data_IF_454921387963
#
_entry.id   IF_454921387963
#
_cell.length_a   1.000
_cell.length_b   1.000
_cell.length_c   1.000
_cell.angle_alpha   90.00
_cell.angle_beta   90.00
_cell.angle_gamma   90.00
#
_symmetry.space_group_name_H-M   'P 1'
#
loop_
_entity.id
_entity.type
_entity.pdbx_description
1 polymer ?
#
# COMPACT_ATOMS: atom_id res chain seq x y z
N UNK A 1 3.75 -72.78 -18.60
CA UNK A 1 2.56 -71.78 -18.27
C UNK A 1 2.50 -71.03 -19.61
N UNK A 2 1.44 -70.14 -19.36
CA UNK A 2 1.50 -69.34 -20.46
C UNK A 2 1.40 -68.07 -20.10
N UNK A 3 2.17 -67.48 -21.77
CA UNK A 3 2.10 -66.03 -21.98
C UNK A 3 1.16 -64.99 -20.76
N UNK A 4 -0.18 -65.57 -21.33
CA UNK A 4 -1.66 -64.98 -21.15
C UNK A 4 -1.47 -64.89 -19.25
N UNK A 5 -1.23 -65.99 -18.52
CA UNK A 5 -1.32 -65.89 -17.10
C UNK A 5 0.05 -65.19 -16.54
N UNK A 6 1.53 -64.80 -17.22
CA UNK A 6 2.07 -64.01 -16.73
C UNK A 6 1.26 -62.55 -16.49
N UNK A 7 0.67 -62.08 -17.86
CA UNK A 7 0.08 -60.71 -18.05
C UNK A 7 -0.94 -60.40 -17.56
N UNK A 8 -2.10 -61.50 -17.22
CA UNK A 8 -3.00 -61.23 -15.94
C UNK A 8 -1.95 -60.55 -14.68
N UNK A 9 -1.21 -61.14 -14.23
CA UNK A 9 -0.30 -61.60 -12.66
C UNK A 9 -0.06 -60.26 -12.51
N UNK A 10 1.02 -59.51 -13.82
CA UNK A 10 1.55 -58.23 -14.00
C UNK A 10 -0.19 -56.71 -14.04
N UNK A 11 -1.09 -57.40 -14.64
CA UNK A 11 -2.25 -56.18 -14.61
C UNK A 11 -2.33 -56.29 -12.96
N UNK A 12 -2.31 -57.47 -12.44
CA UNK A 12 -3.43 -57.15 -11.10
C UNK A 12 -2.25 -56.71 -10.25
N UNK A 13 -0.66 -56.68 -10.33
CA UNK A 13 -0.12 -55.89 -9.51
C UNK A 13 0.02 -54.50 -9.91
N UNK A 14 -0.45 -53.96 -10.77
CA UNK A 14 -0.18 -52.84 -11.85
C UNK A 14 -1.56 -52.05 -10.86
N UNK A 15 -2.59 -52.73 -10.88
CA UNK A 15 -3.63 -52.20 -10.21
C UNK A 15 -3.69 -51.51 -9.05
N UNK A 16 -3.06 -52.68 -8.32
CA UNK A 16 -3.28 -52.61 -6.65
C UNK A 16 -2.00 -51.54 -6.08
N UNK A 17 -0.69 -51.76 -7.03
CA UNK A 17 0.38 -50.10 -6.80
C UNK A 17 -0.63 -49.20 -7.01
N UNK A 18 -1.46 -48.96 -7.87
CA UNK A 18 -2.17 -48.04 -8.57
C UNK A 18 -3.15 -47.42 -7.65
N UNK A 19 -4.15 -48.24 -6.95
CA UNK A 19 -4.85 -47.99 -5.80
C UNK A 19 -4.16 -47.20 -4.50
N UNK A 20 -3.19 -48.15 -4.12
CA UNK A 20 -2.35 -47.40 -3.28
C UNK A 20 -2.05 -45.87 -3.56
N UNK A 21 -1.08 -45.81 -4.55
CA UNK A 21 -0.78 -44.27 -4.80
C UNK A 21 -2.03 -43.47 -5.23
N UNK A 22 -3.19 -43.78 -5.23
CA UNK A 22 -4.61 -43.44 -5.24
C UNK A 22 -5.05 -42.47 -4.08
N UNK A 23 -4.75 -43.54 -3.13
CA UNK A 23 -5.40 -43.20 -1.57
C UNK A 23 -4.47 -42.46 -1.26
N UNK A 24 -3.02 -42.34 -1.28
CA UNK A 24 -1.92 -41.50 -1.14
C UNK A 24 -2.00 -40.29 -1.38
N UNK A 25 -2.50 -39.97 -2.86
CA UNK A 25 -2.66 -38.46 -3.44
C UNK A 25 -3.85 -37.71 -2.71
N UNK A 26 -5.13 -39.02 -2.86
CA UNK A 26 -6.15 -38.20 -2.22
C UNK A 26 -6.37 -37.40 -0.45
N UNK A 27 -5.32 -38.66 0.52
CA UNK A 27 -4.66 -37.97 1.61
C UNK A 27 -4.16 -36.53 1.66
N UNK A 28 -3.04 -36.50 0.34
CA UNK A 28 -2.20 -35.50 0.15
C UNK A 28 -2.86 -34.26 -0.16
N UNK A 29 -3.63 -34.26 -1.24
CA UNK A 29 -4.64 -33.38 -1.48
C UNK A 29 -5.79 -32.98 -0.44
N UNK A 30 -6.43 -33.58 0.58
CA UNK A 30 -7.05 -33.37 1.55
C UNK A 30 -6.67 -32.36 2.55
N UNK A 31 -5.04 -33.04 2.74
CA UNK A 31 -4.59 -32.11 4.07
C UNK A 31 -4.07 -30.94 3.15
N UNK A 32 -3.41 -30.59 1.98
CA UNK A 32 -3.35 -29.42 1.58
C UNK A 32 -4.63 -28.97 0.99
N UNK A 33 -5.95 -29.07 0.88
CA UNK A 33 -7.44 -27.87 1.24
C UNK A 33 -7.20 -27.21 2.08
N UNK A 34 -7.31 -28.83 3.46
CA UNK A 34 -7.60 -28.54 4.56
C UNK A 34 -6.46 -27.24 5.42
N UNK A 35 -5.76 -27.16 4.39
CA UNK A 35 -4.31 -25.99 5.04
C UNK A 35 -4.78 -24.55 4.33
N UNK A 36 -5.27 -25.05 2.88
CA UNK A 36 -5.49 -23.75 2.52
C UNK A 36 -6.91 -22.98 2.60
N UNK A 37 -7.45 -23.61 2.92
CA UNK A 37 -9.06 -23.28 3.79
C UNK A 37 -8.65 -22.40 5.27
N UNK A 38 -8.05 -22.99 5.75
CA UNK A 38 -6.97 -22.20 7.08
C UNK A 38 -6.90 -20.95 6.57
N UNK A 39 -5.73 -21.10 5.65
CA UNK A 39 -4.98 -19.74 5.65
C UNK A 39 -6.05 -18.74 4.83
N UNK A 40 -6.81 -18.93 4.13
CA UNK A 40 -7.80 -18.33 3.62
C UNK A 40 -8.95 -17.63 4.74
N UNK A 41 -9.14 -18.38 5.73
CA UNK A 41 -9.86 -17.91 6.88
C UNK A 41 -9.30 -16.97 7.68
N UNK A 42 -8.29 -17.34 7.67
CA UNK A 42 -7.22 -15.95 8.74
C UNK A 42 -6.73 -14.95 7.03
N UNK A 43 -7.03 -14.80 6.76
CA UNK A 43 -6.79 -13.67 5.76
C UNK A 43 -8.15 -12.64 5.93
N UNK A 44 -8.89 -13.57 5.72
CA UNK A 44 -10.08 -13.01 5.67
C UNK A 44 -10.66 -12.32 6.76
N UNK A 45 -10.37 -13.02 7.57
CA UNK A 45 -10.04 -12.27 9.20
C UNK A 45 -9.16 -11.25 9.40
N UNK A 46 -8.06 -11.11 9.07
CA UNK A 46 -7.27 -9.88 8.73
C UNK A 46 -7.86 -8.71 7.80
N UNK A 47 -8.59 -9.23 6.40
CA UNK A 47 -9.02 -8.23 5.82
C UNK A 47 -10.58 -7.74 6.33
N UNK A 48 -11.44 -8.31 7.10
CA UNK A 48 -12.13 -7.89 7.57
C UNK A 48 -11.88 -6.84 9.22
N UNK A 49 -10.38 -7.54 9.32
CA UNK A 49 -10.45 -6.17 10.43
C UNK A 49 -10.23 -5.10 9.90
N UNK A 50 -8.79 -4.98 8.83
CA UNK A 50 -8.90 -3.76 8.01
C UNK A 50 -9.83 -3.11 7.46
N UNK A 51 -10.84 -3.80 6.90
CA UNK A 51 -12.18 -3.20 6.87
C UNK A 51 -13.15 -2.06 8.05
N UNK A 52 -12.96 -2.89 9.00
CA UNK A 52 -13.47 -2.45 10.52
C UNK A 52 -12.77 -1.24 10.59
N UNK A 53 -11.37 -1.52 10.56
CA UNK A 53 -10.69 0.09 11.12
C UNK A 53 -10.54 0.94 9.91
N UNK A 54 -10.97 0.57 8.53
CA UNK A 54 -11.16 2.07 7.67
C UNK A 54 -12.70 2.82 8.20
N UNK A 55 -13.81 1.34 8.40
CA UNK A 55 -14.61 1.87 8.80
C UNK A 55 -14.87 3.06 9.64
N UNK A 56 -13.82 2.94 10.91
CA UNK A 56 -14.01 3.47 11.91
C UNK A 56 -13.11 4.84 12.31
N UNK A 57 -11.53 4.64 10.96
CA UNK A 57 -11.46 5.80 10.74
C UNK A 57 -12.37 6.62 9.87
N UNK A 58 -12.60 6.35 8.59
CA UNK A 58 -13.60 7.04 7.49
C UNK A 58 -14.83 7.93 9.01
N UNK A 59 -15.41 6.92 9.98
CA UNK A 59 -16.21 7.47 10.95
C UNK A 59 -15.59 8.83 11.71
N UNK A 60 -14.65 8.62 11.82
CA UNK A 60 -13.90 9.62 12.87
C UNK A 60 -13.55 10.73 11.63
N UNK A 61 -13.48 10.16 10.52
CA UNK A 61 -12.72 11.76 9.70
C UNK A 61 -14.04 12.30 9.38
N UNK A 62 -15.44 11.80 9.10
CA UNK A 62 -16.97 12.11 8.93
C UNK A 62 -17.35 12.84 10.32
N UNK A 63 -16.71 12.43 11.48
CA UNK A 63 -17.55 13.49 12.51
C UNK A 63 -16.30 14.29 12.75
N UNK A 64 -15.05 14.67 12.71
CA UNK A 64 -14.29 15.52 12.53
C UNK A 64 -14.96 16.57 11.28
N UNK A 65 -15.66 16.58 10.21
CA UNK A 65 -16.10 17.05 8.91
C UNK A 65 -17.40 17.76 9.20
N UNK A 66 -17.89 16.77 9.81
CA UNK A 66 -19.34 17.66 10.23
C UNK A 66 -19.13 18.21 11.75
N UNK A 67 -18.16 18.24 12.57
CA UNK A 67 -17.89 19.00 13.53
C UNK A 67 -17.21 20.75 12.87
N UNK A 68 -16.37 20.58 11.88
CA UNK A 68 -16.14 21.90 11.30
C UNK A 68 -16.86 22.24 10.69
N UNK A 69 -18.26 21.76 9.82
CA UNK A 69 -19.35 22.24 8.94
C UNK A 69 -20.15 22.87 10.42
N UNK A 70 -20.50 22.03 11.23
CA UNK A 70 -21.29 22.80 12.70
C UNK A 70 -20.95 23.98 13.13
N UNK A 71 -19.37 23.84 13.32
CA UNK A 71 -18.32 24.90 14.07
C UNK A 71 -17.33 25.49 13.81
N UNK A 72 -17.99 26.55 12.04
CA UNK A 72 -17.20 27.00 11.33
C UNK A 72 -15.92 28.03 12.27
N UNK A 73 -15.03 27.45 12.94
CA UNK A 73 -13.81 28.60 13.45
C UNK A 73 -13.86 29.97 12.12
N UNK A 74 -13.54 31.41 12.50
CA UNK A 74 -12.70 32.11 11.67
C UNK A 74 -11.48 31.43 10.63
N UNK A 75 -11.72 31.12 9.06
CA UNK A 75 -10.73 30.65 8.52
C UNK A 75 -9.53 30.95 8.45
N UNK A 76 -8.51 30.25 8.54
CA UNK A 76 -7.66 30.29 7.64
C UNK A 76 -7.25 30.15 6.77
N UNK A 77 -7.27 30.91 5.70
CA UNK A 77 -7.09 30.64 4.12
C UNK A 77 -6.62 29.01 3.48
N UNK A 78 -5.40 28.84 4.36
CA UNK A 78 -4.83 27.91 4.10
C UNK A 78 -5.80 26.37 3.96
N UNK A 79 -6.74 26.91 5.23
CA UNK A 79 -7.98 25.53 5.00
C UNK A 79 -8.97 25.17 3.88
N UNK A 80 -9.21 26.37 3.07
CA UNK A 80 -10.21 26.58 2.34
C UNK A 80 -9.20 26.21 0.59
N UNK A 81 -7.79 26.31 0.95
CA UNK A 81 -7.00 25.89 -0.38
C UNK A 81 -7.07 24.66 0.00
N UNK A 82 -6.70 23.94 1.19
CA UNK A 82 -6.83 21.97 1.17
C UNK A 82 -8.10 21.71 1.22
N UNK A 83 -8.87 22.39 1.29
CA UNK A 83 -10.40 21.91 0.60
C UNK A 83 -10.88 21.33 -0.34
N UNK A 84 -9.80 22.74 -1.22
CA UNK A 84 -10.26 22.84 -2.76
C UNK A 84 -9.03 21.60 -3.42
N UNK A 85 -8.15 21.27 -2.65
CA UNK A 85 -6.98 20.29 -3.37
C UNK A 85 -7.76 18.81 -2.85
N UNK A 86 -8.15 19.07 -1.93
CA UNK A 86 -9.04 17.73 -1.27
C UNK A 86 -10.37 17.07 -2.63
N UNK A 87 -11.04 18.01 -2.70
CA UNK A 87 -12.30 18.11 -3.66
C UNK A 87 -11.83 18.40 -5.16
N UNK A 88 -10.55 18.56 -5.72
CA UNK A 88 -9.73 18.29 -6.89
C UNK A 88 -9.34 16.74 -6.78
N UNK A 89 -9.19 16.00 -5.90
CA UNK A 89 -8.44 14.83 -5.86
C UNK A 89 -8.96 13.73 -5.49
N UNK A 90 -10.66 14.01 -5.49
CA UNK A 90 -11.52 12.95 -5.50
C UNK A 90 -12.16 12.40 -6.52
N UNK A 91 -11.10 12.07 -7.19
CA UNK A 91 -11.59 11.05 -8.52
C UNK A 91 -13.03 10.26 -7.86
N UNK A 92 -13.98 10.41 -8.73
CA UNK A 92 -14.88 9.57 -8.00
C UNK A 92 -14.68 8.47 -8.60
N UNK A 93 -14.63 7.69 -7.48
CA UNK A 93 -14.65 6.03 -7.26
C UNK A 93 -15.99 5.62 -6.94
N UNK A 94 -16.42 6.21 -8.28
CA UNK A 94 -18.00 5.05 -8.76
C UNK A 94 -18.09 3.96 -9.52
N UNK A 95 -17.12 3.05 -8.63
CA UNK A 95 -16.98 1.53 -9.31
C UNK A 95 -17.53 0.72 -8.08
N UNK A 96 -18.43 0.22 -7.83
CA UNK A 96 -18.74 -0.86 -6.82
C UNK A 96 -17.98 -1.58 -6.78
N UNK A 97 -17.76 -2.30 -5.71
CA UNK A 97 -16.92 -2.83 -5.36
C UNK A 97 -17.36 -4.77 -6.14
N UNK A 98 -16.69 -5.32 -6.70
CA UNK A 98 -17.23 -6.07 -8.01
C UNK A 98 -16.26 -7.09 -6.98
N UNK A 99 -16.57 -8.32 -6.33
CA UNK A 99 -16.29 -9.12 -6.17
C UNK A 99 -15.21 -9.71 -7.31
N UNK A 100 -13.91 -9.90 -7.00
CA UNK A 100 -13.04 -10.87 -7.39
C UNK A 100 -12.85 -12.20 -7.12
N UNK A 101 -13.77 -12.89 -8.93
CA UNK A 101 -13.15 -14.14 -8.90
C UNK A 101 -11.34 -14.38 -9.05
N UNK A 102 -10.98 -15.51 -8.12
CA UNK A 102 -9.69 -15.81 -7.86
C UNK A 102 -9.55 -16.44 -8.55
N UNK A 103 -8.25 -16.22 -9.65
CA UNK A 103 -7.51 -16.74 -10.39
C UNK A 103 -6.23 -16.20 -11.03
N UNK A 104 -6.24 -15.19 -11.04
CA UNK A 104 -4.97 -14.33 -10.78
C UNK A 104 -5.73 -12.72 -10.60
N UNK A 105 -4.88 -12.25 -9.98
CA UNK A 105 -5.28 -10.49 -9.59
C UNK A 105 -5.65 -10.02 -10.82
N UNK A 106 -6.46 -9.37 -10.84
CA UNK A 106 -6.96 -8.70 -12.06
C UNK A 106 -6.51 -7.79 -12.63
N UNK A 107 -5.77 -7.70 -13.82
CA UNK A 107 -4.96 -6.73 -13.91
C UNK A 107 -5.44 -5.11 -13.49
N UNK A 108 -6.27 -4.80 -13.55
CA UNK A 108 -7.07 -3.85 -13.40
C UNK A 108 -6.52 -3.02 -11.78
N UNK A 109 -6.64 -3.90 -10.82
CA UNK A 109 -6.22 -3.96 -9.38
C UNK A 109 -4.39 -4.08 -9.47
N UNK A 110 -4.09 -4.36 -9.97
CA UNK A 110 -2.36 -4.10 -10.31
C UNK A 110 -1.99 -2.58 -10.64
N UNK A 111 -2.96 -2.24 -11.70
CA UNK A 111 -2.96 -0.73 -11.74
C UNK A 111 -3.43 -0.03 -10.78
N UNK A 112 -4.39 -0.15 -10.20
CA UNK A 112 -4.90 0.84 -9.04
C UNK A 112 -4.31 0.49 -8.01
N UNK A 113 -3.51 -0.56 -7.39
CA UNK A 113 -2.20 -0.77 -6.59
C UNK A 113 -1.27 0.55 -6.81
N UNK A 114 -0.86 0.43 -8.49
CA UNK A 114 0.36 0.93 -8.62
C UNK A 114 -0.22 2.38 -8.37
N UNK A 115 -1.12 2.88 -8.98
CA UNK A 115 -1.81 4.53 -8.67
C UNK A 115 -1.95 4.71 -6.98
N UNK A 116 -2.38 3.67 -6.36
CA UNK A 116 -2.27 4.05 -4.83
C UNK A 116 -0.60 4.53 -4.48
N UNK A 117 0.30 3.50 -4.89
CA UNK A 117 1.64 3.49 -4.44
C UNK A 117 1.99 5.20 -4.92
N UNK A 118 1.78 5.34 -6.25
CA UNK A 118 2.34 6.75 -7.14
C UNK A 118 1.50 8.10 -6.35
N UNK A 119 0.20 7.66 -5.94
CA UNK A 119 -0.16 8.76 -5.04
C UNK A 119 0.43 8.95 -3.34
N UNK A 120 0.45 7.69 -2.94
CA UNK A 120 1.18 7.95 -1.30
C UNK A 120 2.22 8.45 -1.64
N UNK A 121 3.43 8.42 -2.40
CA UNK A 121 4.56 8.52 -2.64
C UNK A 121 4.74 10.26 -2.38
N UNK A 122 3.36 10.20 -3.52
CA UNK A 122 3.62 11.89 -3.91
C UNK A 122 2.82 12.75 -2.39
N UNK A 123 1.70 12.36 -1.64
CA UNK A 123 1.37 12.73 -0.65
C UNK A 123 2.67 12.39 0.47
N UNK A 124 3.37 11.57 -0.04
CA UNK A 124 4.25 11.88 1.45
C UNK A 124 5.90 12.57 0.88
N UNK A 125 5.45 12.91 -0.03
CA UNK A 125 6.59 14.75 -0.19
C UNK A 125 5.98 15.96 -0.29
N UNK A 126 4.72 16.07 -0.36
CA UNK A 126 3.85 16.60 0.21
C UNK A 126 3.84 17.31 1.92
N UNK A 127 3.82 15.90 2.52
CA UNK A 127 3.71 16.11 4.12
C UNK A 127 5.52 16.17 4.40
N UNK A 128 6.52 15.96 4.19
CA UNK A 128 7.72 16.08 4.33
C UNK A 128 7.99 17.44 3.93
N UNK A 129 7.70 18.18 2.82
CA UNK A 129 7.81 19.75 2.37
C UNK A 129 7.02 20.46 3.02
N UNK A 130 5.78 20.52 3.35
CA UNK A 130 5.22 20.97 4.28
C UNK A 130 5.62 21.43 5.58
N UNK A 131 5.99 20.05 6.34
CA UNK A 131 5.65 20.02 7.59
C UNK A 131 7.51 20.73 8.17
N UNK A 132 8.20 20.21 6.96
CA UNK A 132 9.48 21.17 6.99
C UNK A 132 9.38 22.69 7.89
N UNK A 133 8.43 23.68 7.02
CA UNK A 133 8.23 24.73 7.74
C UNK A 133 8.24 24.74 9.20
N UNK A 134 7.21 23.74 9.65
CA UNK A 134 7.26 23.93 11.30
C UNK A 134 7.80 23.36 12.48
N UNK A 135 9.62 22.80 11.83
CA UNK A 135 10.60 22.64 12.18
C UNK A 135 10.95 24.12 13.22
N UNK A 136 11.54 23.99 14.28
CA UNK A 136 12.42 25.11 15.21
C UNK A 136 13.20 25.20 14.14
N UNK A 137 13.69 26.92 14.70
CA UNK A 137 15.10 27.50 14.22
C UNK A 137 16.25 26.90 14.06
N UNK A 138 16.27 26.17 15.79
CA UNK A 138 17.49 25.70 16.89
C UNK A 138 17.30 23.87 17.02
N UNK A 139 17.86 23.40 16.32
CA UNK A 139 18.53 21.93 17.02
C UNK A 139 17.64 21.60 18.56
N UNK A 140 18.48 22.36 19.23
CA UNK A 140 18.13 22.79 20.87
C UNK A 140 16.94 22.34 21.15
N UNK A 141 15.73 22.76 20.23
CA UNK A 141 14.85 22.96 20.72
C UNK A 141 13.32 21.94 20.27
N UNK A 142 14.16 20.97 19.61
CA UNK A 142 13.61 19.73 18.76
C UNK A 142 12.70 18.76 20.04
N UNK A 143 13.59 18.56 21.13
CA UNK A 143 12.66 17.99 22.05
C UNK A 143 11.63 18.50 22.67
N UNK A 144 10.87 19.88 22.44
CA UNK A 144 9.64 20.27 22.68
C UNK A 144 8.84 20.05 21.31
N UNK A 145 9.34 19.48 20.22
CA UNK A 145 8.58 19.36 18.91
C UNK A 145 8.50 18.08 17.97
N UNK A 146 8.26 16.45 19.17
CA UNK A 146 9.15 15.44 18.86
C UNK A 146 8.26 15.10 17.56
N UNK A 147 6.58 15.37 17.34
CA UNK A 147 6.06 15.37 16.66
C UNK A 147 6.20 15.83 15.44
N UNK A 148 6.51 16.78 15.35
CA UNK A 148 6.84 17.03 13.85
C UNK A 148 7.91 16.93 13.68
N UNK A 149 8.71 16.47 14.06
CA UNK A 149 10.34 15.80 14.19
C UNK A 149 9.84 14.06 13.54
N UNK A 150 9.43 13.60 14.21
CA UNK A 150 8.80 12.25 13.93
C UNK A 150 7.63 12.17 12.57
N UNK A 151 7.02 13.07 12.18
CA UNK A 151 6.33 13.20 11.05
C UNK A 151 7.15 13.81 9.96
N UNK A 152 8.36 14.71 9.77
CA UNK A 152 9.24 14.87 9.11
C UNK A 152 10.05 13.72 8.61
N UNK A 153 10.32 13.09 9.93
CA UNK A 153 11.42 11.96 9.83
C UNK A 153 10.63 10.75 8.81
N UNK A 154 9.36 10.17 9.38
CA UNK A 154 8.97 9.15 8.97
C UNK A 154 8.34 9.38 7.61
N UNK A 155 7.97 11.13 7.22
CA UNK A 155 7.40 11.38 6.02
C UNK A 155 8.75 10.91 4.85
N UNK A 156 9.83 11.73 5.31
CA UNK A 156 11.46 11.14 4.30
C UNK A 156 11.23 10.09 3.87
N UNK A 157 10.93 8.58 4.93
CA UNK A 157 11.62 7.29 4.97
C UNK A 157 10.58 6.93 4.67
N UNK A 158 8.99 7.60 4.80
CA UNK A 158 7.97 6.80 3.75
C UNK A 158 8.48 6.68 2.33
N UNK A 159 8.41 8.49 1.63
CA UNK A 159 8.98 8.49 0.52
C UNK A 159 9.87 7.82 0.05
N UNK A 160 11.51 8.06 0.39
CA UNK A 160 12.19 6.95 -0.05
C UNK A 160 12.01 5.36 -0.08
N UNK A 161 11.37 5.07 0.71
CA UNK A 161 11.06 3.59 0.98
C UNK A 161 9.91 2.91 -0.57
N UNK A 162 9.09 4.33 -0.82
CA UNK A 162 8.23 4.23 -1.96
C UNK A 162 9.01 4.42 -3.11
N UNK A 163 9.79 5.06 -3.42
CA UNK A 163 10.38 5.39 -4.95
C UNK A 163 11.45 4.00 -4.88
N UNK A 164 11.99 3.30 -3.97
CA UNK A 164 12.53 2.12 -4.08
C UNK A 164 11.39 1.04 -4.69
N UNK A 165 10.08 1.07 -4.47
CA UNK A 165 9.63 -0.07 -4.80
C UNK A 165 8.81 0.14 -5.75
N UNK A 166 8.41 1.60 -6.60
CA UNK A 166 8.26 2.09 -7.54
C UNK A 166 9.24 2.04 -8.77
N UNK A 167 10.64 1.97 -8.40
CA UNK A 167 11.56 1.86 -9.09
C UNK A 167 11.53 0.40 -9.64
N UNK A 168 11.11 -1.02 -8.71
CA UNK A 168 11.10 -2.00 -9.40
C UNK A 168 9.56 -2.65 -10.05
N UNK A 169 8.99 -1.47 -9.41
CA UNK A 169 7.96 -1.71 -11.00
C UNK A 169 8.11 -1.85 -12.33
N UNK A 170 7.28 -2.75 -12.93
CA UNK A 170 7.64 -2.66 -14.30
C UNK A 170 6.95 -1.75 -14.95
N UNK A 171 7.87 -1.38 -15.64
CA UNK A 171 8.15 0.10 -15.82
C UNK A 171 7.13 0.51 -17.25
N UNK A 172 6.83 -0.63 -17.99
CA UNK A 172 5.82 0.00 -19.05
C UNK A 172 4.37 -0.10 -18.63
N UNK A 173 4.13 -0.81 -17.40
CA UNK A 173 2.96 -0.41 -16.57
C UNK A 173 2.88 0.94 -15.73
N UNK A 174 4.31 1.02 -15.24
CA UNK A 174 4.28 2.16 -14.48
C UNK A 174 4.15 3.53 -15.56
N UNK A 175 4.32 3.39 -16.67
CA UNK A 175 4.09 4.47 -17.74
C UNK A 175 3.00 4.65 -18.36
N UNK A 176 2.41 3.92 -18.52
CA UNK A 176 0.85 3.28 -19.03
C UNK A 176 0.03 4.06 -17.82
N UNK A 177 -0.04 3.71 -16.73
CA UNK A 177 -0.40 4.45 -15.20
C UNK A 177 -1.17 6.08 -15.62
N UNK A 178 -2.06 6.31 -15.63
CA UNK A 178 -3.06 7.36 -15.85
C UNK A 178 -2.03 8.73 -14.79
N UNK A 179 -1.67 8.29 -13.38
CA UNK A 179 -0.73 8.74 -12.14
C UNK A 179 0.52 9.24 -13.02
N UNK A 180 1.14 8.32 -13.88
CA UNK A 180 2.41 8.56 -14.40
C UNK A 180 3.04 9.80 -14.14
N UNK A 181 2.29 10.96 -14.71
CA UNK A 181 2.54 12.40 -14.95
C UNK A 181 3.00 12.90 -13.13
N UNK A 182 2.21 12.63 -12.13
CA UNK A 182 2.41 12.86 -10.96
C UNK A 182 3.49 11.94 -10.08
N UNK A 183 3.72 11.18 -10.71
CA UNK A 183 5.07 10.56 -10.09
C UNK A 183 6.19 11.13 -11.01
N UNK A 184 6.75 11.49 -12.52
CA UNK A 184 7.36 12.60 -12.95
C UNK A 184 7.89 13.52 -12.18
N UNK A 185 6.21 14.29 -11.89
CA UNK A 185 6.73 15.76 -10.99
C UNK A 185 7.42 15.45 -9.91
N UNK A 186 6.68 14.41 -9.05
CA UNK A 186 7.52 13.76 -8.00
C UNK A 186 8.78 13.53 -7.90
N UNK A 187 8.99 13.26 -8.70
CA UNK A 187 10.80 12.72 -9.06
C UNK A 187 11.64 13.97 -9.73
N UNK A 188 11.19 14.67 -10.51
CA UNK A 188 11.60 16.18 -10.48
C UNK A 188 11.67 17.35 -9.82
N UNK A 189 10.83 17.35 -8.98
CA UNK A 189 10.56 18.48 -8.27
C UNK A 189 10.53 18.71 -7.20
N UNK A 190 10.15 17.67 -6.46
CA UNK A 190 9.76 17.45 -5.04
C UNK A 190 10.70 16.53 -4.23
N UNK A 191 11.47 15.69 -4.90
CA UNK A 191 12.23 14.71 -4.24
C UNK A 191 13.66 15.37 -3.59
N UNK A 192 14.30 16.75 -4.95
CA UNK A 192 15.28 17.25 -4.23
C UNK A 192 15.22 18.06 -3.15
N UNK A 193 13.43 18.20 -2.68
CA UNK A 193 13.22 18.99 -1.31
C UNK A 193 13.08 18.24 -0.32
N UNK A 194 12.80 17.01 -0.54
CA UNK A 194 12.71 16.10 0.39
C UNK A 194 14.26 16.04 1.80
N UNK A 195 14.14 15.85 2.73
CA UNK A 195 14.69 16.79 3.87
C UNK A 195 14.67 15.39 5.26
N UNK A 196 15.29 14.58 5.87
CA UNK A 196 15.25 14.32 7.28
C UNK A 196 15.65 15.69 8.04
N UNK A 197 14.94 15.15 9.33
CA UNK A 197 15.53 16.28 10.21
C UNK A 197 16.47 16.54 10.47
N UNK A 198 17.26 15.56 9.87
CA UNK A 198 19.30 15.62 10.20
C UNK A 198 19.71 16.69 8.85
N UNK A 199 19.30 16.03 7.74
CA UNK A 199 19.38 16.87 6.79
C UNK A 199 19.09 18.33 6.16
N UNK A 200 18.04 18.16 7.35
CA UNK A 200 17.58 20.41 7.38
C UNK A 200 18.41 20.77 7.83
N UNK A 201 18.47 20.63 9.34
CA UNK A 201 19.39 21.52 9.89
C UNK A 201 20.65 21.10 9.36
N UNK A 202 21.35 20.39 8.91
CA UNK A 202 22.59 20.37 8.13
C UNK A 202 22.64 21.47 6.99
N UNK A 203 22.06 21.40 5.98
CA UNK A 203 21.75 22.32 4.75
C UNK A 203 21.11 24.02 5.44
N UNK A 204 20.25 23.81 6.51
CA UNK A 204 20.00 25.34 7.30
C UNK A 204 21.77 26.01 8.00
N UNK A 205 22.46 25.11 8.42
CA UNK A 205 23.01 25.79 9.13
C UNK A 205 24.69 26.16 8.17
N UNK A 206 24.99 26.12 7.16
CA UNK A 206 25.19 25.96 5.48
C UNK A 206 24.99 27.77 5.18
N UNK A 207 23.66 27.57 4.89
CA UNK A 207 23.33 29.06 4.48
C UNK A 207 23.48 30.12 5.33
N UNK A 208 23.33 29.74 6.85
CA UNK A 208 23.69 30.78 8.18
C UNK A 208 25.31 31.41 7.61
N UNK A 209 26.28 30.76 7.51
CA UNK A 209 27.59 30.97 7.46
C UNK A 209 27.87 31.72 6.01
N UNK A 210 27.13 32.04 5.43
CA UNK A 210 27.41 32.74 4.03
C UNK A 210 26.65 33.96 4.14
#
# INVERSE_FOLDING_TARGET
MSNLEFGNLLATITSFVLSIVAIWMALYFYHKSKEAEKNTAITLNEIKNHAGMLERLTGRWMDRFTKYAVNPKPADETTTLLMSIVERSIIPTSTGLKQIDETDPPENLIIELITCYILIHYYSALTNISTQGYLPDEISQIDNSLKIKELVDSSSTTFFHLDKVLEKVDQIKLQNNASYTTYCETISDYKPLIKDTTSYYAAKSIDSSC
#
